data_IF_239557007623
#
_entry.id   IF_239557007623
#
_cell.length_a   1.000
_cell.length_b   1.000
_cell.length_c   1.000
_cell.angle_alpha   90.00
_cell.angle_beta   90.00
_cell.angle_gamma   90.00
#
_symmetry.space_group_name_H-M   'P 1'
#
loop_
_entity.id
_entity.type
_entity.pdbx_description
1 polymer ?
#
# COMPACT_ATOMS: atom_id res chain seq x y z
N UNK A 1 -38.91 4.74 8.52
CA UNK A 1 -38.54 5.63 6.87
C UNK A 1 -37.07 6.06 6.90
N UNK A 2 -35.94 5.56 6.66
CA UNK A 2 -34.58 6.15 6.41
C UNK A 2 -34.76 6.66 5.13
N UNK A 3 -34.14 8.04 5.47
CA UNK A 3 -34.40 8.74 4.04
C UNK A 3 -33.56 8.57 2.91
N UNK A 4 -33.51 8.35 1.64
CA UNK A 4 -32.61 7.93 0.87
C UNK A 4 -31.47 8.57 0.28
N UNK A 5 -31.42 10.19 1.04
CA UNK A 5 -30.46 11.20 0.70
C UNK A 5 -29.11 10.53 1.66
N UNK A 6 -29.37 10.36 2.64
CA UNK A 6 -28.33 9.67 3.36
C UNK A 6 -27.89 8.50 2.45
N UNK A 7 -28.40 7.59 2.18
CA UNK A 7 -27.53 6.55 1.47
C UNK A 7 -26.67 6.82 0.26
N UNK A 8 -27.48 7.83 -0.63
CA UNK A 8 -26.87 8.41 -2.17
C UNK A 8 -25.37 9.17 -1.65
N UNK A 9 -25.45 9.66 -0.40
CA UNK A 9 -24.42 10.50 0.07
C UNK A 9 -22.97 9.66 0.48
N UNK A 10 -23.33 8.80 1.48
CA UNK A 10 -21.96 7.50 1.63
C UNK A 10 -22.04 6.58 -0.14
N UNK A 11 -22.65 6.24 -0.66
CA UNK A 11 -22.08 5.96 -2.05
C UNK A 11 -21.13 6.96 -2.69
N UNK A 12 -21.35 8.27 -2.52
CA UNK A 12 -20.73 9.04 -3.35
C UNK A 12 -19.75 9.60 -2.83
N UNK A 13 -19.79 9.31 -1.23
CA UNK A 13 -18.17 9.61 -0.53
C UNK A 13 -17.53 8.40 -1.08
N UNK A 14 -17.67 7.05 -0.88
CA UNK A 14 -16.77 5.36 -1.14
C UNK A 14 -16.66 6.02 -2.64
N UNK A 15 -17.41 6.43 -3.72
CA UNK A 15 -16.68 6.31 -5.24
C UNK A 15 -15.81 7.43 -5.53
N UNK A 16 -15.69 8.84 -4.36
CA UNK A 16 -14.93 9.81 -4.31
C UNK A 16 -13.58 9.22 -3.41
N UNK A 17 -13.58 8.63 -3.31
CA UNK A 17 -11.99 7.57 -2.67
C UNK A 17 -11.57 6.99 -3.61
N UNK A 18 -12.05 6.52 -4.40
CA UNK A 18 -11.64 5.52 -5.75
C UNK A 18 -11.24 6.57 -6.92
N UNK A 19 -9.57 6.68 -7.12
CA UNK A 19 -9.56 7.66 -8.19
C UNK A 19 -10.29 7.07 -9.64
N UNK A 20 -10.17 8.01 -10.52
CA UNK A 20 -11.04 7.89 -11.70
C UNK A 20 -10.26 7.08 -12.72
N UNK A 21 -8.88 6.96 -12.28
CA UNK A 21 -7.79 5.83 -13.48
C UNK A 21 -8.19 4.40 -13.00
N UNK A 22 -8.53 4.31 -11.34
CA UNK A 22 -9.31 2.47 -11.06
C UNK A 22 -10.23 2.61 -12.12
N UNK A 23 -11.22 3.48 -11.86
CA UNK A 23 -12.81 3.12 -12.89
C UNK A 23 -12.36 2.89 -14.21
N UNK A 24 -11.39 4.12 -15.51
CA UNK A 24 -10.90 3.14 -16.34
C UNK A 24 -10.12 2.39 -16.51
N UNK A 25 -9.65 2.11 -15.86
CA UNK A 25 -8.95 0.29 -15.71
C UNK A 25 -9.73 -0.73 -15.88
N UNK A 26 -10.85 -0.61 -14.47
CA UNK A 26 -11.81 -1.62 -14.05
C UNK A 26 -12.67 -1.50 -15.69
N UNK A 27 -13.12 -0.93 -16.57
CA UNK A 27 -14.17 -0.61 -17.89
C UNK A 27 -13.32 -1.61 -18.57
N UNK A 28 -12.30 -1.88 -18.75
CA UNK A 28 -11.47 -2.66 -19.70
C UNK A 28 -10.59 -4.25 -18.92
N UNK A 29 -10.64 -4.14 -17.69
CA UNK A 29 -9.98 -5.01 -17.29
C UNK A 29 -11.10 -5.35 -16.04
N UNK A 30 -11.11 -7.07 -15.73
CA UNK A 30 -11.80 -7.22 -14.31
C UNK A 30 -11.41 -6.84 -13.36
N UNK A 31 -10.19 -7.22 -13.10
CA UNK A 31 -9.03 -7.27 -12.29
C UNK A 31 -8.12 -6.37 -12.20
N UNK A 32 -8.15 -5.82 -11.17
CA UNK A 32 -6.79 -4.04 -11.35
C UNK A 32 -5.84 -4.31 -10.66
N UNK A 33 -4.66 -3.88 -10.52
CA UNK A 33 -3.94 -3.40 -8.91
C UNK A 33 -3.90 -2.30 -8.70
N UNK A 34 -3.99 -2.60 -7.15
CA UNK A 34 -4.31 -0.65 -6.49
C UNK A 34 -3.37 -0.62 -5.44
N UNK A 35 -3.13 1.05 -4.77
CA UNK A 35 -2.70 1.13 -4.05
C UNK A 35 -3.64 1.69 -2.87
N UNK A 36 -3.92 1.33 -1.63
CA UNK A 36 -4.79 2.04 -0.47
C UNK A 36 -3.77 3.04 0.34
N UNK A 37 -4.31 4.19 0.33
CA UNK A 37 -3.72 5.03 1.38
C UNK A 37 -5.07 5.18 2.32
N UNK A 38 -4.71 4.62 3.92
CA UNK A 38 -4.71 5.09 4.94
C UNK A 38 -5.07 7.06 5.76
N UNK A 39 -6.36 7.14 5.85
CA UNK A 39 -6.08 7.81 6.52
C UNK A 39 -5.11 8.16 7.63
N UNK A 40 -4.23 9.50 7.36
CA UNK A 40 -3.28 9.99 8.73
C UNK A 40 -1.87 9.22 8.48
N UNK A 41 -1.97 8.46 7.31
CA UNK A 41 -0.99 7.46 6.69
C UNK A 41 0.58 7.49 8.04
N UNK A 42 1.99 7.43 8.29
CA UNK A 42 2.30 7.74 9.39
C UNK A 42 2.43 8.23 10.22
N UNK A 43 1.93 9.67 10.11
CA UNK A 43 1.97 11.29 10.67
C UNK A 43 1.88 10.77 11.96
N UNK A 44 0.90 9.95 13.00
CA UNK A 44 0.58 10.18 14.09
C UNK A 44 2.02 9.26 14.83
N UNK A 45 2.66 8.17 13.93
CA UNK A 45 3.76 7.69 14.43
C UNK A 45 4.89 8.01 14.57
N UNK A 46 5.38 9.00 13.14
CA UNK A 46 6.30 9.99 13.03
C UNK A 46 6.48 10.71 14.36
N UNK A 47 4.79 11.28 14.95
CA UNK A 47 5.07 12.39 15.81
C UNK A 47 5.27 12.14 17.63
N UNK A 48 5.12 10.79 17.30
CA UNK A 48 5.18 10.01 18.25
C UNK A 48 6.95 9.51 18.87
N UNK A 49 7.14 9.65 17.72
CA UNK A 49 8.70 8.99 17.61
C UNK A 49 9.78 10.55 17.64
N UNK A 50 9.27 11.29 17.11
CA UNK A 50 9.85 12.94 17.24
C UNK A 50 9.77 13.51 18.62
N UNK A 51 8.64 13.02 19.45
CA UNK A 51 8.51 13.61 21.00
C UNK A 51 9.21 12.64 21.66
N UNK A 52 9.65 10.99 21.94
CA UNK A 52 10.62 10.33 22.28
C UNK A 52 11.86 10.54 21.65
N UNK A 53 12.01 11.14 20.55
CA UNK A 53 13.67 11.01 20.37
C UNK A 53 14.51 11.48 20.85
N UNK A 54 14.11 11.87 22.28
CA UNK A 54 15.72 12.54 23.41
C UNK A 54 15.31 11.61 24.53
N UNK A 55 14.70 10.62 24.30
CA UNK A 55 14.77 9.50 25.32
C UNK A 55 16.05 8.64 24.45
N UNK A 56 16.40 8.58 23.80
CA UNK A 56 17.23 7.33 23.25
C UNK A 56 18.81 8.34 23.07
N UNK A 57 19.41 7.59 23.82
CA UNK A 57 21.30 8.18 23.50
C UNK A 57 22.26 7.79 22.32
N UNK A 58 21.23 6.17 22.09
CA UNK A 58 22.37 5.64 20.52
C UNK A 58 21.17 5.59 19.41
N UNK A 59 21.66 5.72 18.46
CA UNK A 59 20.90 5.93 16.75
C UNK A 59 20.28 4.18 16.78
N UNK A 60 20.77 3.51 17.17
CA UNK A 60 20.12 2.33 17.16
C UNK A 60 18.87 1.84 17.52
N UNK A 61 18.52 2.26 18.97
CA UNK A 61 17.47 1.78 19.09
C UNK A 61 16.57 3.23 18.88
N UNK A 62 17.28 4.41 18.47
CA UNK A 62 16.13 5.13 18.27
C UNK A 62 15.80 5.20 16.92
N UNK A 63 16.48 4.16 15.84
CA UNK A 63 15.72 3.64 14.55
C UNK A 63 14.85 2.46 14.97
N UNK A 64 15.20 1.35 15.66
CA UNK A 64 14.74 0.46 16.18
C UNK A 64 13.30 0.80 16.89
N UNK A 65 13.25 1.74 17.52
CA UNK A 65 12.06 2.76 17.97
C UNK A 65 10.77 2.96 17.24
N UNK A 66 11.44 3.78 15.97
CA UNK A 66 10.77 4.43 14.89
C UNK A 66 9.93 3.21 14.35
N UNK A 67 11.03 2.37 13.60
CA UNK A 67 10.17 0.88 12.89
C UNK A 67 9.35 0.24 13.49
N UNK A 68 9.54 0.25 14.57
CA UNK A 68 8.38 -0.24 15.62
C UNK A 68 7.26 0.73 16.19
N UNK A 69 7.02 2.11 15.79
CA UNK A 69 5.94 2.50 15.68
C UNK A 69 5.39 2.44 14.67
N UNK A 70 6.12 2.95 13.52
CA UNK A 70 5.79 2.66 12.07
C UNK A 70 5.06 1.17 12.31
N UNK A 71 5.56 -0.26 12.06
CA UNK A 71 4.69 -1.34 12.23
C UNK A 71 3.53 -1.10 13.10
N UNK A 72 3.77 -1.08 14.03
CA UNK A 72 2.48 -1.20 15.42
C UNK A 72 1.36 -0.18 14.94
N UNK A 73 1.50 1.02 14.07
CA UNK A 73 0.80 1.83 12.99
C UNK A 73 0.10 0.96 11.71
N UNK A 74 0.94 0.45 11.57
CA UNK A 74 0.24 -0.21 10.13
C UNK A 74 -0.53 -1.26 10.29
N UNK A 75 -0.18 -1.61 11.41
CA UNK A 75 -1.10 -3.23 11.56
C UNK A 75 -2.20 -2.91 12.40
N UNK A 76 -2.36 -1.37 12.98
CA UNK A 76 -3.69 -1.11 13.31
C UNK A 76 -4.64 -0.16 12.09
N UNK A 77 -3.65 0.60 11.53
CA UNK A 77 -4.42 1.58 10.52
C UNK A 77 -4.87 0.48 9.37
N UNK A 78 -4.48 -0.66 9.02
CA UNK A 78 -4.56 -1.60 8.17
C UNK A 78 -5.67 -2.60 8.36
N UNK A 79 -6.24 -2.84 9.49
CA UNK A 79 -6.42 -4.17 10.36
C UNK A 79 -8.12 -4.52 9.66
N UNK A 80 -9.25 -3.20 9.33
CA UNK A 80 -10.11 -3.33 9.03
C UNK A 80 -10.02 -4.11 8.01
N UNK A 81 -8.93 -3.61 7.06
CA UNK A 81 -8.87 -3.35 5.36
C UNK A 81 -8.54 -5.18 4.91
N UNK A 82 -7.08 -5.72 5.68
CA UNK A 82 -6.95 -6.85 6.06
C UNK A 82 -7.96 -8.02 6.24
N UNK A 83 -8.95 -7.50 7.02
CA UNK A 83 -10.40 -7.82 7.70
C UNK A 83 -11.62 -8.70 6.25
N UNK A 84 -11.40 -7.33 5.50
CA UNK A 84 -12.89 -7.02 4.73
C UNK A 84 -11.89 -8.27 3.65
N UNK A 85 -10.79 -8.21 3.11
CA UNK A 85 -9.61 -8.95 2.14
C UNK A 85 -9.87 -10.29 2.44
N UNK A 86 -9.95 -10.60 3.88
CA UNK A 86 -9.30 -12.11 4.12
C UNK A 86 -11.17 -12.84 4.06
N UNK A 87 -11.76 -12.01 4.28
CA UNK A 87 -13.18 -12.54 4.26
C UNK A 87 -13.87 -13.30 3.06
N UNK A 88 -12.94 -12.14 1.44
CA UNK A 88 -13.34 -12.20 0.33
C UNK A 88 -12.21 -13.20 -0.38
N UNK A 89 -11.37 -13.77 0.12
CA UNK A 89 -10.62 -14.40 -0.46
C UNK A 89 -11.02 -15.95 -1.69
N UNK A 90 -12.23 -16.10 -1.68
CA UNK A 90 -12.75 -16.89 -2.92
C UNK A 90 -13.28 -16.38 -4.23
N UNK A 91 -12.93 -14.52 -3.82
CA UNK A 91 -13.36 -13.46 -5.45
C UNK A 91 -11.85 -12.54 -5.69
N UNK A 92 -10.43 -13.66 -5.23
CA UNK A 92 -9.28 -13.16 -5.60
C UNK A 92 -8.17 -13.92 -5.48
N UNK A 93 -7.64 -13.69 -6.58
CA UNK A 93 -6.25 -14.48 -7.45
C UNK A 93 -5.27 -13.21 -6.72
N UNK A 94 -5.74 -12.63 -5.52
CA UNK A 94 -4.91 -11.63 -5.31
C UNK A 94 -4.05 -11.33 -4.06
N UNK A 95 -2.74 -11.06 -4.19
CA UNK A 95 -1.49 -11.08 -3.23
C UNK A 95 -1.80 -9.49 -2.93
N UNK A 96 -1.60 -9.48 -1.57
CA UNK A 96 -1.97 -8.24 -0.40
C UNK A 96 -0.28 -8.23 -0.26
N UNK A 97 0.01 -7.06 0.10
CA UNK A 97 1.28 -6.47 0.65
C UNK A 97 0.85 -5.27 1.10
N UNK A 98 1.44 -5.61 2.46
CA UNK A 98 1.38 -4.34 3.85
C UNK A 98 2.46 -3.69 3.60
N UNK A 99 2.72 -2.30 3.67
CA UNK A 99 3.97 -1.36 3.76
C UNK A 99 4.13 -0.79 4.79
N UNK A 100 5.34 -0.61 5.99
CA UNK A 100 5.19 -0.06 7.17
C UNK A 100 5.73 1.93 6.72
N UNK A 101 6.74 1.40 6.14
CA UNK A 101 7.73 2.81 5.70
C UNK A 101 7.00 3.64 4.84
N UNK A 102 6.30 3.50 3.57
CA UNK A 102 5.03 4.40 3.17
C UNK A 102 3.50 4.49 3.69
N UNK A 103 3.27 3.38 4.84
CA UNK A 103 1.71 3.27 5.54
C UNK A 103 0.55 2.70 4.58
N UNK A 104 0.76 2.34 3.90
CA UNK A 104 0.28 1.90 2.36
C UNK A 104 0.20 0.32 2.23
N UNK A 105 -1.05 -0.17 2.13
CA UNK A 105 -1.20 -1.19 1.59
C UNK A 105 -1.30 -1.28 -0.43
N UNK A 106 -0.96 -2.17 -1.00
CA UNK A 106 -0.76 -2.79 -2.29
C UNK A 106 -2.16 -4.26 -2.17
N UNK A 107 -2.72 -4.04 -3.35
CA UNK A 107 -3.16 -4.96 -3.38
C UNK A 107 -3.70 -5.60 -5.05
N UNK A 108 -3.17 -6.74 -5.15
CA UNK A 108 -2.86 -6.37 -6.55
C UNK A 108 -4.10 -7.55 -7.70
N UNK A 109 -5.19 -7.18 -8.37
CA UNK A 109 -5.85 -7.85 -9.26
C UNK A 109 -7.73 -8.02 -8.27
N UNK A 110 -7.49 -6.68 -7.51
CA UNK A 110 -8.61 -6.42 -7.03
C UNK A 110 -9.49 -5.95 -8.17
N UNK A 111 -11.19 -7.21 -8.17
CA UNK A 111 -11.92 -6.99 -8.86
C UNK A 111 -12.90 -5.11 -7.88
N UNK A 112 -14.04 -4.80 -8.82
CA UNK A 112 -14.61 -3.83 -8.01
C UNK A 112 -15.60 -3.68 -6.93
N UNK A 113 -15.59 -5.16 -6.70
CA UNK A 113 -16.60 -5.31 -5.13
C UNK A 113 -16.02 -5.34 -4.43
N UNK A 114 -14.88 -5.92 -4.19
CA UNK A 114 -13.54 -5.27 -3.58
C UNK A 114 -13.31 -4.46 -3.32
N UNK A 115 -13.23 -3.10 -4.44
CA UNK A 115 -12.58 -1.63 -4.13
C UNK A 115 -14.18 -1.06 -3.47
N UNK A 116 -15.34 -1.28 -4.10
CA UNK A 116 -16.08 -0.73 -3.35
C UNK A 116 -16.95 -1.07 -1.80
N UNK A 117 -16.28 -1.84 -1.48
CA UNK A 117 -16.15 -2.39 -0.07
C UNK A 117 -15.06 -1.85 0.94
N UNK A 118 -13.84 -1.59 0.23
CA UNK A 118 -12.71 -1.03 0.47
C UNK A 118 -12.69 0.74 0.94
N UNK A 119 -13.42 0.84 -0.22
CA UNK A 119 -13.78 2.78 0.14
C UNK A 119 -14.74 2.82 0.50
N UNK A 120 -16.08 1.54 1.12
CA UNK A 120 -17.01 2.17 2.55
C UNK A 120 -16.13 2.35 4.05
N UNK A 121 -14.63 1.67 4.21
CA UNK A 121 -14.38 1.88 5.49
C UNK A 121 -13.92 3.26 5.63
N UNK A 122 -13.92 4.05 6.21
CA UNK A 122 -13.82 4.94 6.97
C UNK A 122 -11.85 5.54 7.41
N UNK A 123 -11.50 4.48 7.62
CA UNK A 123 -9.65 4.43 7.58
C UNK A 123 -9.48 4.56 6.51
N UNK A 124 -10.04 4.73 5.28
CA UNK A 124 -9.13 4.51 4.03
C UNK A 124 -9.64 5.84 3.24
N UNK A 125 -8.84 6.57 3.04
CA UNK A 125 -8.25 7.82 2.34
C UNK A 125 -8.61 7.70 1.08
N UNK A 126 -7.66 7.26 -0.19
CA UNK A 126 -7.51 7.08 -1.01
C UNK A 126 -6.95 5.14 -1.75
N UNK A 127 -7.82 5.17 -3.25
CA UNK A 127 -7.41 3.48 -3.48
C UNK A 127 -7.29 4.61 -5.09
N UNK A 128 -5.64 4.32 -5.41
CA UNK A 128 -5.35 4.79 -6.71
C UNK A 128 -4.45 3.83 -7.27
N UNK A 129 -4.46 3.77 -8.51
CA UNK A 129 -3.02 3.08 -9.09
C UNK A 129 -2.17 3.21 -8.85
N UNK A 130 -1.20 1.62 -8.83
CA UNK A 130 0.54 2.05 -8.04
C UNK A 130 1.13 3.03 -9.89
N UNK A 131 2.09 3.29 -9.32
CA UNK A 131 2.84 4.09 -9.72
C UNK A 131 4.31 3.71 -10.52
N UNK A 132 3.73 3.42 -11.49
CA UNK A 132 4.63 1.94 -12.37
C UNK A 132 5.59 3.28 -13.09
N UNK A 133 7.27 2.89 -13.04
CA UNK A 133 8.18 3.50 -13.64
C UNK A 133 8.99 2.62 -14.47
N UNK A 134 9.16 2.93 -16.07
CA UNK A 134 9.70 2.46 -17.03
C UNK A 134 11.14 2.51 -16.95
N UNK A 135 11.68 1.18 -16.20
CA UNK A 135 13.08 1.76 -16.56
C UNK A 135 13.70 1.01 -17.89
N UNK A 136 14.36 1.42 -18.38
CA UNK A 136 14.99 1.47 -19.43
C UNK A 136 16.02 0.34 -19.52
N UNK A 137 16.14 -0.85 -20.21
CA UNK A 137 16.94 -1.76 -20.00
C UNK A 137 18.59 -1.69 -19.89
N UNK A 138 19.10 -1.91 -19.39
CA UNK A 138 20.34 -1.87 -18.88
C UNK A 138 21.04 -2.59 -19.82
N UNK A 139 21.68 -2.18 -20.81
CA UNK A 139 22.66 -3.02 -22.02
C UNK A 139 23.76 -3.38 -21.46
N UNK A 140 24.03 -4.03 -20.72
CA UNK A 140 25.58 -4.68 -21.07
C UNK A 140 26.17 -5.14 -22.47
N UNK A 141 27.28 -4.29 -22.29
CA UNK A 141 28.16 -4.12 -24.12
C UNK A 141 28.76 -5.37 -23.07
N UNK A 142 29.10 -6.11 -24.36
CA UNK A 142 29.53 -7.56 -24.02
C UNK A 142 30.96 -7.93 -23.66
N UNK A 143 31.82 -7.04 -23.33
CA UNK A 143 33.35 -6.83 -22.94
C UNK A 143 32.97 -6.24 -21.22
N UNK A 144 32.21 -6.53 -20.87
CA UNK A 144 31.74 -6.54 -19.60
C UNK A 144 31.42 -7.54 -18.79
N UNK A 145 30.98 -8.32 -19.51
CA UNK A 145 30.94 -9.49 -18.77
C UNK A 145 31.81 -10.71 -18.84
N UNK A 146 33.02 -10.12 -19.38
CA UNK A 146 33.87 -10.76 -18.96
C UNK A 146 34.89 -10.65 -17.54
N UNK A 147 34.70 -8.91 -16.82
CA UNK A 147 34.88 -8.78 -15.25
C UNK A 147 34.00 -9.50 -14.27
N UNK A 148 32.50 -9.72 -14.79
CA UNK A 148 31.86 -10.06 -13.64
C UNK A 148 32.04 -11.79 -13.51
N UNK A 149 32.46 -12.58 -14.59
CA UNK A 149 32.80 -13.99 -14.53
C UNK A 149 33.81 -14.32 -13.32
N UNK A 150 35.03 -12.93 -14.08
CA UNK A 150 36.35 -13.60 -13.28
C UNK A 150 36.20 -12.42 -11.60
N UNK A 151 35.04 -12.16 -11.68
CA UNK A 151 35.31 -11.60 -9.76
C UNK A 151 34.23 -13.15 -9.17
N UNK A 152 33.31 -13.61 -9.71
CA UNK A 152 32.65 -14.64 -9.10
C UNK A 152 34.07 -15.79 -8.95
N UNK A 153 34.76 -16.40 -10.00
CA UNK A 153 35.57 -17.31 -9.86
C UNK A 153 36.56 -17.01 -8.65
N UNK A 154 36.82 -15.88 -8.18
CA UNK A 154 37.97 -15.36 -7.82
C UNK A 154 37.08 -15.55 -5.69
N UNK A 155 36.28 -16.10 -5.72
CA UNK A 155 35.52 -16.42 -4.37
C UNK A 155 34.92 -18.13 -4.31
N UNK A 156 35.47 -18.85 -5.32
CA UNK A 156 35.32 -20.42 -4.64
C UNK A 156 37.13 -21.09 -4.85
#
# INVERSE_FOLDING_TARGET
MVKPTIIAAFAALATAKIAPSVHRHLESNENVDVVIEFRGGNQRALEVARLERASFNDRGSSIAHVRSLLESNMETSQRTAVDVLSSQRKALTTRVESFYINGNMHVYGANRVVLDELAKLDNVACIRQPVTAQLSPVIFDDESVVFALILQKAWT
#
